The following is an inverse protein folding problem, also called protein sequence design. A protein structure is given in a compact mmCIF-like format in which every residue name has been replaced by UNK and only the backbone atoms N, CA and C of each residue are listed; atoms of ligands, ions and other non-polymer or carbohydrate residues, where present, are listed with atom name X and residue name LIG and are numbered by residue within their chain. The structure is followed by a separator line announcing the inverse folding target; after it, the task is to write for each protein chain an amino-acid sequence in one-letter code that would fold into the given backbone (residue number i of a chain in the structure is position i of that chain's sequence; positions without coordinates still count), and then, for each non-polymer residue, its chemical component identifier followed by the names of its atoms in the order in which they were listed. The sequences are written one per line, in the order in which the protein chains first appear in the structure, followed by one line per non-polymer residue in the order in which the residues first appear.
data_IF_350653689992
#
_entry.id   IF_350653689992
#
_cell.length_a   1.000
_cell.length_b   1.000
_cell.length_c   1.000
_cell.angle_alpha   90.00
_cell.angle_beta   90.00
_cell.angle_gamma   90.00
#
_symmetry.space_group_name_H-M   'P 1'
#
loop_
_entity.id
_entity.type
_entity.pdbx_description
1 polymer ?
#
# COMPACT_ATOMS: atom_id res chain seq x y z
N UNK A 1 -10.06 -12.30 -17.73
CA UNK A 1 -9.03 -11.44 -16.77
C UNK A 1 -10.30 -11.07 -15.40
N UNK A 2 -11.12 -10.11 -15.97
CA UNK A 2 -11.82 -10.03 -15.17
C UNK A 2 -12.69 -10.84 -13.88
N UNK A 3 -13.16 -11.99 -14.11
CA UNK A 3 -13.58 -13.03 -13.38
C UNK A 3 -12.56 -13.65 -12.65
N UNK A 4 -11.28 -13.87 -13.01
CA UNK A 4 -10.31 -14.14 -12.19
C UNK A 4 -10.14 -13.52 -10.85
N UNK A 5 -9.73 -11.91 -11.45
CA UNK A 5 -10.22 -10.90 -10.40
C UNK A 5 -10.98 -10.47 -9.53
N UNK A 6 -12.30 -11.24 -10.01
CA UNK A 6 -13.49 -10.93 -9.32
C UNK A 6 -12.97 -12.43 -7.93
N UNK A 7 -12.86 -13.30 -8.57
CA UNK A 7 -13.03 -14.19 -7.65
C UNK A 7 -11.59 -14.44 -6.42
N UNK A 8 -10.40 -13.75 -6.90
CA UNK A 8 -9.53 -13.28 -5.94
C UNK A 8 -9.92 -12.72 -5.03
N UNK A 9 -10.71 -11.74 -5.35
CA UNK A 9 -11.58 -10.48 -4.64
C UNK A 9 -12.58 -11.34 -3.38
N UNK A 10 -13.34 -12.07 -3.94
CA UNK A 10 -14.27 -12.88 -3.06
C UNK A 10 -13.66 -14.03 -1.98
N UNK A 11 -11.84 -14.83 -2.86
CA UNK A 11 -11.51 -15.54 -1.82
C UNK A 11 -10.86 -14.53 -0.57
N UNK A 12 -10.53 -13.44 -0.77
CA UNK A 12 -9.99 -12.19 0.00
C UNK A 12 -10.97 -11.69 1.40
N UNK A 13 -12.28 -12.20 0.88
CA UNK A 13 -13.42 -11.33 1.33
C UNK A 13 -13.61 -9.90 1.58
N UNK A 14 -13.18 -9.29 -0.01
CA UNK A 14 -12.95 -7.72 0.01
C UNK A 14 -13.06 -7.79 -1.53
N UNK A 15 -14.54 -8.23 -1.94
CA UNK A 15 -15.19 -7.50 -3.49
C UNK A 15 -15.29 -6.36 -3.38
N UNK A 16 -14.31 -5.67 -3.33
CA UNK A 16 -14.66 -4.27 -3.80
C UNK A 16 -14.35 -3.42 -5.49
N UNK A 17 -14.97 -2.45 -5.82
CA UNK A 17 -14.27 -2.43 -7.04
C UNK A 17 -13.13 -2.08 -7.05
N UNK A 18 -12.76 -1.27 -6.37
CA UNK A 18 -11.09 -0.73 -6.08
C UNK A 18 -10.16 -1.90 -5.71
N UNK A 19 -10.45 -2.97 -4.83
CA UNK A 19 -9.72 -4.27 -4.51
C UNK A 19 -9.49 -4.88 -6.45
N UNK A 20 -10.57 -5.53 -7.09
CA UNK A 20 -10.85 -6.24 -7.93
C UNK A 20 -10.46 -4.98 -9.40
N UNK A 21 -10.14 -3.78 -8.83
CA UNK A 21 -9.37 -2.91 -10.40
C UNK A 21 -7.65 -3.13 -9.83
N UNK A 22 -7.42 -3.62 -9.10
CA UNK A 22 -6.05 -3.52 -8.32
C UNK A 22 -5.36 -4.94 -8.87
N UNK A 23 -6.28 -5.70 -8.63
CA UNK A 23 -5.92 -7.28 -9.25
C UNK A 23 -6.39 -7.22 -10.45
N UNK A 24 -6.93 -6.67 -10.93
CA UNK A 24 -7.01 -6.68 -12.63
C UNK A 24 -5.58 -6.16 -13.14
N UNK A 25 -5.22 -5.18 -12.81
CA UNK A 25 -3.90 -4.26 -13.19
C UNK A 25 -2.75 -5.37 -12.51
N UNK A 26 -2.34 -6.14 -11.84
CA UNK A 26 -1.85 -6.79 -11.36
C UNK A 26 -1.83 -7.95 -12.33
N UNK A 27 -2.71 -8.59 -12.80
CA UNK A 27 -2.98 -9.79 -13.62
C UNK A 27 -2.82 -9.83 -14.82
N UNK A 28 -2.67 -8.76 -15.51
CA UNK A 28 -2.40 -7.66 -16.99
C UNK A 28 -1.24 -7.20 -16.96
N UNK A 29 -0.88 -5.90 -16.17
CA UNK A 29 0.38 -5.54 -16.15
C UNK A 29 1.72 -6.51 -15.34
N UNK A 30 1.23 -7.63 -14.76
CA UNK A 30 2.30 -9.07 -14.70
C UNK A 30 3.74 -8.76 -14.99
N UNK A 31 4.44 -7.65 -15.49
CA UNK A 31 5.67 -7.58 -15.44
C UNK A 31 6.29 -8.78 -14.81
N UNK A 32 6.77 -9.61 -15.37
CA UNK A 32 7.77 -10.45 -13.61
C UNK A 32 8.25 -9.42 -13.53
N UNK A 33 8.02 -9.33 -12.34
CA UNK A 33 9.18 -8.55 -11.22
C UNK A 33 10.37 -9.43 -11.07
N UNK A 34 11.24 -9.08 -12.51
CA UNK A 34 13.36 -9.89 -12.50
C UNK A 34 13.90 -9.35 -11.25
N UNK A 35 13.21 -9.32 -9.75
CA UNK A 35 13.43 -8.95 -8.93
C UNK A 35 14.57 -10.58 -8.48
N UNK A 36 15.49 -10.17 -8.57
CA UNK A 36 16.26 -11.70 -7.36
C UNK A 36 15.76 -12.36 -6.46
N UNK A 37 15.52 -13.37 -6.00
CA UNK A 37 15.11 -14.34 -4.98
C UNK A 37 16.02 -13.13 -3.78
N UNK A 38 14.81 -12.17 -2.89
CA UNK A 38 16.09 -11.30 -1.64
C UNK A 38 16.15 -12.66 -0.59
N UNK A 39 16.72 -13.30 -0.41
CA UNK A 39 16.86 -13.93 0.90
C UNK A 39 16.63 -12.74 2.11
N UNK A 40 15.54 -13.02 2.40
CA UNK A 40 15.29 -11.83 4.05
C UNK A 40 16.29 -11.73 5.06
N UNK A 41 17.02 -11.41 5.73
CA UNK A 41 17.80 -11.46 6.98
C UNK A 41 16.78 -12.58 7.56
N UNK A 42 17.56 -12.86 8.63
CA UNK A 42 16.80 -13.27 10.08
C UNK A 42 15.89 -12.77 10.78
N UNK A 43 14.94 -13.15 11.53
CA UNK A 43 14.26 -11.91 11.98
C UNK A 43 14.99 -10.91 12.68
N UNK A 44 14.41 -9.53 12.49
CA UNK A 44 15.10 -8.00 12.44
C UNK A 44 14.53 -7.74 14.31
N UNK A 45 15.25 -8.12 14.86
CA UNK A 45 14.86 -7.27 16.77
C UNK A 45 15.06 -5.96 16.82
N UNK A 46 13.92 -5.32 16.92
CA UNK A 46 13.94 -3.75 17.07
C UNK A 46 14.83 -3.68 18.26
N UNK A 47 16.37 -2.98 18.28
CA UNK A 47 16.75 -2.56 19.29
C UNK A 47 16.72 -1.30 20.08
N UNK A 48 15.83 -0.48 18.68
CA UNK A 48 14.73 0.62 19.46
C UNK A 48 13.37 0.60 19.38
N UNK A 49 12.62 1.50 20.00
CA UNK A 49 10.79 1.71 20.09
C UNK A 49 11.00 2.09 18.68
N UNK A 50 10.27 2.30 18.11
CA UNK A 50 9.95 3.32 16.83
C UNK A 50 9.38 4.20 17.25
N UNK A 51 9.81 5.31 16.46
CA UNK A 51 9.06 6.90 17.10
C UNK A 51 8.08 6.79 16.09
N UNK A 52 7.21 7.21 16.45
CA UNK A 52 5.57 7.79 15.68
C UNK A 52 6.19 9.43 15.27
N UNK A 53 6.94 9.09 14.09
CA UNK A 53 7.26 10.51 14.02
C UNK A 53 5.92 11.29 12.73
N UNK A 54 5.22 12.24 13.21
CA UNK A 54 4.51 12.77 12.52
C UNK A 54 4.63 13.96 12.60
N UNK A 55 6.28 14.77 12.34
CA UNK A 55 6.25 16.02 11.99
C UNK A 55 6.36 16.87 10.91
N UNK A 56 6.38 15.72 9.47
CA UNK A 56 5.62 16.39 8.30
C UNK A 56 4.39 16.49 7.95
N UNK A 57 3.90 15.54 8.70
CA UNK A 57 2.55 15.78 8.56
C UNK A 57 1.97 16.88 9.30
N UNK A 58 2.09 17.07 10.60
CA UNK A 58 1.99 18.14 11.24
C UNK A 58 2.52 19.61 10.86
N UNK A 59 3.74 19.94 10.30
CA UNK A 59 3.73 20.86 9.43
C UNK A 59 2.58 21.07 8.27
N UNK A 60 2.22 19.69 7.30
CA UNK A 60 1.53 20.26 6.35
C UNK A 60 0.39 20.49 6.74
N UNK A 61 -0.33 19.97 7.61
CA UNK A 61 -1.60 20.32 8.53
C UNK A 61 -1.76 21.83 8.66
N UNK A 62 -0.30 22.59 9.34
CA UNK A 62 -1.11 23.72 9.48
C UNK A 62 -0.19 24.69 8.75
N UNK A 63 0.39 24.49 7.38
CA UNK A 63 0.52 25.27 6.74
C UNK A 63 -0.64 24.91 5.48
N UNK A 64 -1.81 24.33 5.96
CA UNK A 64 -2.98 24.06 5.48
C UNK A 64 -4.06 24.97 5.84
N UNK A 65 -3.98 24.85 6.92
CA UNK A 65 -4.90 25.75 8.16
C UNK A 65 -4.92 27.59 7.76
N UNK A 66 -3.59 27.89 7.40
CA UNK A 66 -3.62 29.03 7.31
C UNK A 66 -4.26 29.77 5.83
N UNK A 67 -5.10 28.96 4.58
CA UNK A 67 -5.41 29.59 3.60
C UNK A 67 -7.02 29.64 3.81
N UNK A 68 -7.13 29.70 4.59
CA UNK A 68 -8.97 29.52 4.94
C UNK A 68 -9.91 30.62 5.36
N UNK A 69 -8.88 32.08 5.99
CA UNK A 69 -9.61 33.03 6.27
C UNK A 69 -9.47 34.29 5.01
N UNK A 70 -9.97 34.45 4.15
CA UNK A 70 -10.74 35.64 3.74
C UNK A 70 -11.87 35.72 2.84
#
# INVERSE_FOLDING_TARGET
MVLRAVDKALEAGVPTKTHILNLLHRLIDRKPTEHPEVDPPDALALQTTPEANLNRYDGLRQAGEKRHAS
#
